data_IF_614802968731
#
_entry.id   IF_614802968731
#
_cell.length_a   1.000
_cell.length_b   1.000
_cell.length_c   1.000
_cell.angle_alpha   90.00
_cell.angle_beta   90.00
_cell.angle_gamma   90.00
#
_symmetry.space_group_name_H-M   'P 1'
#
loop_
_entity.id
_entity.type
_entity.pdbx_description
1 polymer ?
#
# COMPACT_ATOMS: atom_id res chain seq x y z
N UNK A 1 -29.15 -0.54 4.73
CA UNK A 1 -29.52 0.77 3.69
C UNK A 1 -28.73 2.04 4.30
N UNK A 2 -28.92 2.15 5.30
CA UNK A 2 -27.81 4.00 6.05
C UNK A 2 -26.18 3.22 5.27
N UNK A 3 -25.73 2.33 6.20
CA UNK A 3 -24.37 1.92 5.81
C UNK A 3 -23.82 1.88 4.46
N UNK A 4 -24.83 1.40 3.11
CA UNK A 4 -24.73 1.07 1.88
C UNK A 4 -24.34 2.25 1.07
N UNK A 5 -25.37 3.40 1.78
CA UNK A 5 -24.92 5.13 1.08
C UNK A 5 -23.93 5.46 1.42
N UNK A 6 -22.88 5.38 2.01
CA UNK A 6 -21.51 5.83 2.56
C UNK A 6 -20.50 5.39 1.91
N UNK A 7 -19.19 6.23 1.55
CA UNK A 7 -18.39 5.91 0.89
C UNK A 7 -17.16 6.75 1.58
N UNK A 8 -16.00 5.60 1.36
CA UNK A 8 -14.75 6.25 2.13
C UNK A 8 -13.72 6.04 0.83
N UNK A 9 -12.80 6.87 0.20
CA UNK A 9 -12.28 6.78 -0.91
C UNK A 9 -13.05 6.18 -2.40
N UNK A 10 -14.03 6.59 -2.59
CA UNK A 10 -14.69 5.93 -3.55
C UNK A 10 -15.66 4.43 -3.16
N UNK A 11 -15.35 3.44 -2.09
CA UNK A 11 -15.73 2.31 -1.60
C UNK A 11 -17.05 2.33 -0.73
N UNK A 12 -18.17 1.57 -1.24
CA UNK A 12 -19.23 1.21 -0.07
C UNK A 12 -19.02 1.01 0.98
N UNK A 13 -19.34 1.67 2.28
CA UNK A 13 -19.24 0.85 3.62
C UNK A 13 -20.11 -0.22 4.14
N UNK A 14 -20.01 -0.63 4.65
CA UNK A 14 -21.10 -1.78 5.34
C UNK A 14 -21.63 -1.64 7.33
N UNK A 15 -22.49 -2.40 7.58
CA UNK A 15 -22.05 -2.67 8.75
C UNK A 15 -21.23 -3.74 9.49
N UNK A 16 -20.53 -3.29 10.49
CA UNK A 16 -18.67 -3.65 10.39
C UNK A 16 -19.38 -4.97 10.97
N UNK A 17 -18.40 -6.06 10.56
CA UNK A 17 -18.14 -7.53 11.02
C UNK A 17 -17.23 -7.63 12.09
N UNK A 18 -17.29 -8.30 12.63
CA UNK A 18 -16.54 -9.17 13.90
C UNK A 18 -15.79 -10.31 13.91
N UNK A 19 -14.34 -10.31 13.73
CA UNK A 19 -14.01 -11.71 12.93
C UNK A 19 -12.97 -12.07 14.11
N UNK A 20 -12.87 -11.28 15.29
CA UNK A 20 -11.55 -11.50 16.43
C UNK A 20 -12.38 -10.73 17.66
N UNK A 21 -12.05 -11.31 18.86
CA UNK A 21 -11.89 -10.50 20.20
C UNK A 21 -11.32 -9.35 20.60
N UNK A 22 -9.90 -8.98 19.44
CA UNK A 22 -9.55 -8.03 19.71
C UNK A 22 -10.50 -6.61 18.85
N UNK A 23 -10.98 -7.17 17.32
CA UNK A 23 -11.44 -6.43 17.33
C UNK A 23 -12.72 -5.87 17.53
N UNK A 24 -13.57 -6.94 18.16
CA UNK A 24 -14.39 -6.59 19.02
C UNK A 24 -14.39 -5.63 20.33
N UNK A 25 -13.38 -5.57 20.94
CA UNK A 25 -12.88 -4.72 22.03
C UNK A 25 -12.26 -3.41 21.49
N UNK A 26 -11.67 -3.08 20.00
CA UNK A 26 -11.88 -2.07 19.49
C UNK A 26 -12.57 -1.52 19.04
N UNK A 27 -13.68 -1.65 18.62
CA UNK A 27 -15.45 -1.36 18.21
C UNK A 27 -15.88 -0.41 19.86
N UNK A 28 -16.12 -1.87 20.62
CA UNK A 28 -16.65 -1.19 21.76
C UNK A 28 -15.69 -0.02 22.68
N UNK A 29 -14.45 -0.06 22.41
CA UNK A 29 -13.55 1.49 22.83
C UNK A 29 -13.69 2.29 22.05
N UNK A 30 -14.05 2.54 20.67
CA UNK A 30 -14.06 3.62 19.56
C UNK A 30 -15.40 4.02 19.99
N UNK A 31 -16.42 3.37 19.87
CA UNK A 31 -18.22 3.90 20.12
C UNK A 31 -18.25 3.96 21.19
N UNK A 32 -17.54 3.70 22.15
CA UNK A 32 -18.08 4.14 24.03
C UNK A 32 -17.00 5.85 23.91
N UNK A 33 -16.14 6.19 23.40
CA UNK A 33 -15.28 7.10 23.83
C UNK A 33 -15.77 8.11 22.74
N UNK A 34 -16.29 7.82 21.20
CA UNK A 34 -16.86 8.81 20.63
C UNK A 34 -18.26 9.40 20.78
N UNK A 35 -18.83 8.78 21.71
CA UNK A 35 -20.34 8.85 21.88
C UNK A 35 -20.65 9.82 23.03
N UNK A 36 -21.24 10.80 22.42
CA UNK A 36 -21.68 11.87 23.27
C UNK A 36 -23.47 11.20 24.55
N UNK A 37 -22.92 11.43 25.72
CA UNK A 37 -24.15 10.78 26.46
C UNK A 37 -25.51 11.14 26.14
N UNK A 38 -25.76 11.83 25.21
CA UNK A 38 -27.27 11.99 24.22
C UNK A 38 -27.40 11.19 23.43
N UNK A 39 -26.25 10.66 22.36
CA UNK A 39 -26.36 9.25 21.49
C UNK A 39 -26.86 8.13 21.99
N UNK A 40 -25.82 7.70 23.38
CA UNK A 40 -26.17 6.61 23.78
C UNK A 40 -27.44 6.87 24.46
N UNK A 41 -27.93 7.65 24.96
CA UNK A 41 -29.28 7.48 25.27
C UNK A 41 -30.40 7.48 24.57
N UNK A 42 -30.51 8.11 23.52
CA UNK A 42 -31.27 7.57 21.65
C UNK A 42 -30.99 5.72 21.59
N UNK A 43 -29.81 5.76 21.83
CA UNK A 43 -29.26 4.11 21.56
C UNK A 43 -29.45 3.04 22.11
N UNK A 44 -31.05 2.93 23.27
CA UNK A 44 -31.53 2.51 24.07
C UNK A 44 -32.19 1.44 23.06
N UNK A 45 -32.57 0.45 23.14
CA UNK A 45 -34.00 -0.50 22.49
C UNK A 45 -34.85 -0.03 22.78
N UNK A 46 -36.56 -0.25 22.50
CA UNK A 46 -37.14 0.45 22.54
C UNK A 46 -38.17 -1.09 23.51
N UNK A 47 -37.28 -2.45 22.68
CA UNK A 47 -37.53 -3.61 23.96
C UNK A 47 -37.52 -3.81 24.88
N UNK A 48 -37.05 -2.94 26.10
CA UNK A 48 -36.67 -3.45 27.36
C UNK A 48 -35.68 -3.67 27.88
N UNK A 49 -34.16 -3.79 27.43
CA UNK A 49 -33.19 -4.22 27.72
C UNK A 49 -32.46 -2.35 27.98
N UNK A 50 -32.32 -2.14 29.26
CA UNK A 50 -32.06 -1.08 29.43
C UNK A 50 -30.55 -0.58 29.38
N UNK A 51 -29.77 -1.14 28.17
CA UNK A 51 -28.61 -0.69 28.06
C UNK A 51 -28.65 -0.15 26.49
N UNK A 52 -27.88 0.77 26.07
CA UNK A 52 -27.48 1.27 24.75
C UNK A 52 -26.84 0.30 24.33
N UNK A 53 -27.27 0.10 22.61
CA UNK A 53 -26.68 -0.85 21.77
C UNK A 53 -26.05 -0.37 20.85
N UNK A 54 -24.99 -0.78 20.03
CA UNK A 54 -25.22 -0.61 18.54
C UNK A 54 -24.88 -1.76 17.14
N UNK A 55 -25.36 -0.98 16.14
CA UNK A 55 -25.83 -2.22 15.26
C UNK A 55 -24.29 -3.04 14.70
N UNK A 56 -24.26 -3.67 14.46
CA UNK A 56 -23.04 -4.33 13.68
C UNK A 56 -24.02 -5.64 12.40
N UNK A 57 -23.35 -6.01 11.38
CA UNK A 57 -23.09 -6.26 9.87
C UNK A 57 -24.31 -7.75 10.34
N UNK A 58 -24.28 -8.29 11.65
CA UNK A 58 -25.03 -9.65 11.27
C UNK A 58 -26.85 -9.57 10.84
N UNK A 59 -27.21 -10.99 10.84
CA UNK A 59 -28.60 -11.15 10.67
C UNK A 59 -29.15 -12.51 10.49
N UNK A 60 -30.23 -12.79 10.52
CA UNK A 60 -30.61 -14.08 10.63
C UNK A 60 -32.43 -13.72 9.53
N UNK A 61 -32.05 -12.73 9.58
CA UNK A 61 -33.86 -12.58 8.95
C UNK A 61 -33.57 -13.15 7.42
N UNK A 62 -33.20 -13.95 6.79
CA UNK A 62 -33.33 -14.84 5.85
C UNK A 62 -33.82 -16.19 6.46
N UNK A 63 -32.75 -16.94 7.25
CA UNK A 63 -32.80 -18.37 7.51
C UNK A 63 -32.96 -17.81 9.04
N UNK A 64 -34.35 -18.41 9.85
CA UNK A 64 -34.02 -18.32 11.30
C UNK A 64 -33.18 -19.04 12.08
N UNK A 65 -32.13 -18.71 12.76
CA UNK A 65 -31.32 -19.17 13.81
C UNK A 65 -29.60 -19.33 12.42
N UNK A 66 -29.83 -18.52 11.66
CA UNK A 66 -28.75 -19.15 11.12
C UNK A 66 -28.10 -17.48 10.25
N UNK A 67 -27.38 -17.57 11.49
CA UNK A 67 -26.32 -15.88 11.57
C UNK A 67 -25.41 -15.42 10.90
N UNK A 68 -26.06 -14.38 9.63
CA UNK A 68 -24.68 -14.17 8.67
C UNK A 68 -24.34 -12.99 8.50
N UNK A 69 -23.31 -13.01 7.78
CA UNK A 69 -22.66 -11.22 7.75
C UNK A 69 -23.20 -10.91 6.44
N UNK A 70 -24.02 -9.72 6.90
CA UNK A 70 -24.92 -9.15 5.41
C UNK A 70 -23.83 -8.14 4.61
N UNK A 71 -22.40 -8.11 4.28
CA UNK A 71 -21.57 -7.72 3.73
C UNK A 71 -21.10 -9.04 2.66
N UNK A 72 -20.82 -10.29 3.06
CA UNK A 72 -20.66 -11.11 1.63
C UNK A 72 -21.32 -12.28 2.37
N UNK A 73 -22.41 -12.89 3.34
CA UNK A 73 -23.12 -13.76 3.49
C UNK A 73 -22.13 -14.67 4.17
N UNK A 74 -21.56 -14.50 5.11
CA UNK A 74 -20.91 -15.68 5.21
C UNK A 74 -21.66 -15.88 6.75
N UNK A 75 -22.06 -17.30 6.70
CA UNK A 75 -22.50 -17.87 8.07
C UNK A 75 -21.50 -18.11 9.33
N UNK A 76 -21.96 -17.32 10.62
CA UNK A 76 -20.74 -17.49 11.83
C UNK A 76 -21.49 -18.31 12.76
N UNK A 77 -22.99 -18.22 12.99
CA UNK A 77 -23.66 -18.61 13.94
C UNK A 77 -24.50 -19.68 13.15
N UNK A 78 -25.09 -20.90 14.29
CA UNK A 78 -26.34 -21.44 14.07
C UNK A 78 -26.98 -21.84 15.07
N UNK A 79 -27.98 -21.84 15.54
CA UNK A 79 -28.66 -22.12 16.32
C UNK A 79 -29.43 -20.73 17.33
N UNK A 80 -29.96 -21.23 18.31
CA UNK A 80 -30.34 -19.86 19.01
C UNK A 80 -29.56 -19.54 20.06
N UNK A 81 -29.77 -19.62 21.97
CA UNK A 81 -28.52 -19.26 22.86
C UNK A 81 -27.95 -20.49 23.42
N UNK A 82 -28.44 -21.48 22.59
CA UNK A 82 -27.40 -22.88 22.76
C UNK A 82 -27.06 -23.36 21.74
N UNK A 83 -26.97 -22.48 20.29
CA UNK A 83 -26.42 -22.72 19.39
C UNK A 83 -24.92 -22.79 18.89
N UNK A 84 -24.14 -22.72 18.63
CA UNK A 84 -22.56 -23.11 17.93
C UNK A 84 -21.93 -22.18 16.94
N UNK A 85 -20.77 -21.26 17.53
CA UNK A 85 -19.99 -20.84 16.19
C UNK A 85 -19.54 -21.57 14.92
N UNK A 86 -20.13 -21.55 13.57
CA UNK A 86 -19.83 -22.00 12.56
C UNK A 86 -18.15 -22.03 11.88
N UNK A 87 -17.40 -23.48 12.26
CA UNK A 87 -16.27 -23.20 11.26
C UNK A 87 -14.81 -22.67 12.24
N UNK A 88 -15.31 -22.39 13.40
CA UNK A 88 -14.77 -22.09 14.34
C UNK A 88 -14.46 -20.42 14.44
N UNK A 89 -15.30 -19.34 13.69
CA UNK A 89 -15.78 -18.28 13.43
C UNK A 89 -15.95 -18.00 14.89
N UNK A 90 -15.58 -16.47 15.29
CA UNK A 90 -15.29 -15.31 16.50
C UNK A 90 -17.09 -15.17 16.70
N UNK A 91 -17.34 -15.18 17.70
CA UNK A 91 -18.68 -14.94 18.40
C UNK A 91 -18.60 -14.36 19.65
N UNK A 92 -19.45 -13.75 20.30
CA UNK A 92 -19.51 -13.04 21.56
C UNK A 92 -20.69 -12.51 21.99
N UNK A 93 -21.56 -13.77 21.83
CA UNK A 93 -23.14 -13.53 22.60
C UNK A 93 -22.88 -13.28 23.56
N UNK A 94 -24.16 -12.66 24.27
CA UNK A 94 -24.00 -13.21 25.71
C UNK A 94 -25.47 -14.20 26.14
N UNK A 95 -26.22 -14.26 26.99
CA UNK A 95 -27.75 -15.02 26.80
C UNK A 95 -28.32 -15.18 25.95
N UNK A 96 -28.07 -15.24 24.59
CA UNK A 96 -28.52 -14.80 23.29
C UNK A 96 -27.76 -15.68 22.20
N UNK A 97 -28.37 -15.46 21.10
CA UNK A 97 -29.51 -14.91 20.63
C UNK A 97 -31.48 -15.66 21.40
N UNK A 98 -32.30 -15.21 21.37
CA UNK A 98 -33.05 -15.85 21.92
C UNK A 98 -34.73 -15.48 21.07
N UNK A 99 -34.43 -14.46 20.25
CA UNK A 99 -35.41 -14.22 19.36
C UNK A 99 -37.19 -13.88 19.65
N UNK A 100 -36.56 -13.05 21.10
CA UNK A 100 -37.59 -12.16 21.74
C UNK A 100 -39.71 -11.84 20.78
N UNK A 101 -40.12 -12.77 21.14
CA UNK A 101 -41.13 -12.48 20.51
C UNK A 101 -41.60 -12.64 18.97
N UNK A 102 -40.02 -13.24 18.52
CA UNK A 102 -40.49 -13.76 17.04
C UNK A 102 -39.86 -12.53 15.69
N UNK A 103 -39.41 -11.49 16.60
CA UNK A 103 -39.12 -10.63 15.46
C UNK A 103 -37.57 -10.31 15.54
N UNK A 104 -36.46 -10.46 15.97
CA UNK A 104 -35.08 -10.25 16.61
C UNK A 104 -34.27 -10.60 15.39
N UNK A 105 -34.19 -10.02 14.66
CA UNK A 105 -33.10 -10.81 13.42
C UNK A 105 -31.87 -9.67 12.99
N UNK A 106 -31.44 -8.81 14.13
CA UNK A 106 -30.56 -8.15 13.91
C UNK A 106 -29.42 -7.81 14.83
N UNK A 107 -28.19 -7.98 14.48
CA UNK A 107 -26.90 -8.05 15.56
C UNK A 107 -26.56 -6.82 15.84
N UNK A 108 -27.10 -6.95 17.35
CA UNK A 108 -26.34 -5.80 18.05
C UNK A 108 -25.37 -5.59 19.41
N UNK A 109 -24.04 -5.07 19.66
CA UNK A 109 -23.15 -4.57 20.22
C UNK A 109 -23.34 -4.27 21.46
N UNK A 110 -23.75 -4.91 23.26
CA UNK A 110 -24.19 -3.94 24.22
C UNK A 110 -22.82 -3.41 24.61
N UNK A 111 -23.40 -1.25 24.78
CA UNK A 111 -22.34 -0.66 24.83
C UNK A 111 -22.29 -0.58 26.44
N UNK A 112 -23.02 -1.43 27.27
CA UNK A 112 -22.63 -1.26 28.98
C UNK A 112 -23.27 -2.78 29.23
N UNK A 113 -22.78 -3.15 30.27
CA UNK A 113 -23.84 -4.22 31.08
C UNK A 113 -25.55 -4.51 30.79
N UNK A 114 -26.50 -5.36 30.64
CA UNK A 114 -27.69 -5.10 30.36
C UNK A 114 -28.22 -6.40 31.25
N UNK A 115 -28.12 -6.07 32.39
CA UNK A 115 -29.03 -6.71 33.68
C UNK A 115 -30.28 -6.67 33.23
N UNK A 116 -31.04 -7.77 33.25
CA UNK A 116 -32.66 -7.89 33.59
C UNK A 116 -32.83 -8.14 35.03
N UNK A 117 -33.78 -7.75 35.36
CA UNK A 117 -34.11 -7.55 36.74
C UNK A 117 -33.61 -9.18 37.81
N UNK A 118 -33.52 -9.85 37.16
CA UNK A 118 -33.23 -11.48 37.98
C UNK A 118 -32.02 -11.89 37.41
N UNK A 119 -31.41 -11.83 36.26
CA UNK A 119 -30.52 -12.34 35.27
C UNK A 119 -29.92 -11.89 34.82
N UNK A 120 -28.23 -11.33 34.59
CA UNK A 120 -26.81 -10.88 34.19
C UNK A 120 -27.22 -11.45 32.45
N UNK A 121 -27.73 -10.82 31.22
CA UNK A 121 -28.02 -11.32 30.00
C UNK A 121 -26.67 -11.04 29.04
N UNK A 122 -25.94 -9.93 30.12
CA UNK A 122 -24.46 -9.70 29.13
C UNK A 122 -24.25 -8.36 29.51
N UNK A 123 -22.64 -8.65 29.03
CA UNK A 123 -21.79 -7.38 29.37
C UNK A 123 -21.67 -6.35 27.96
N UNK A 124 -20.96 -5.48 28.64
CA UNK A 124 -19.76 -4.45 27.79
C UNK A 124 -19.45 -5.40 26.47
N UNK A 125 -19.66 -5.38 25.14
CA UNK A 125 -18.99 -5.69 24.38
C UNK A 125 -19.66 -7.14 23.47
N UNK A 126 -20.85 -7.95 24.80
CA UNK A 126 -21.45 -9.11 23.97
C UNK A 126 -22.28 -8.49 23.02
N UNK A 127 -22.86 -9.10 22.48
CA UNK A 127 -23.77 -9.38 21.50
C UNK A 127 -25.28 -9.68 21.90
N UNK A 128 -26.36 -9.20 21.13
CA UNK A 128 -27.76 -9.43 21.89
C UNK A 128 -28.82 -9.49 19.93
N UNK A 129 -29.45 -9.96 19.94
CA UNK A 129 -30.52 -10.40 18.61
C UNK A 129 -31.32 -8.85 19.15
N UNK A 130 -32.04 -8.29 18.46
CA UNK A 130 -33.00 -6.80 18.31
C UNK A 130 -33.85 -7.17 17.20
N UNK A 131 -34.70 -6.40 17.47
CA UNK A 131 -35.77 -5.97 16.24
C UNK A 131 -34.95 -4.94 15.39
N UNK A 132 -34.86 -5.21 13.91
CA UNK A 132 -34.18 -4.47 13.42
C UNK A 132 -34.94 -2.99 13.10
N UNK A 133 -36.23 -2.70 13.47
CA UNK A 133 -36.60 -1.54 14.02
C UNK A 133 -36.14 -0.71 14.75
N UNK A 134 -35.22 -1.25 15.28
CA UNK A 134 -34.78 -0.27 16.78
C UNK A 134 -34.11 0.94 15.97
N UNK A 135 -33.74 2.27 16.90
CA UNK A 135 -32.74 3.24 16.50
C UNK A 135 -31.88 3.26 16.61
N UNK A 136 -30.80 3.11 16.56
CA UNK A 136 -29.30 2.45 17.39
C UNK A 136 -28.24 3.54 16.60
N UNK A 137 -27.20 3.58 17.17
CA UNK A 137 -26.25 4.19 16.35
C UNK A 137 -25.39 2.78 15.44
N UNK A 138 -24.75 3.20 14.61
CA UNK A 138 -24.06 1.90 14.19
C UNK A 138 -22.70 2.11 13.47
N UNK A 139 -22.07 0.94 13.56
CA UNK A 139 -20.49 1.14 12.67
C UNK A 139 -20.51 0.33 11.34
N UNK A 140 -19.60 1.40 10.81
CA UNK A 140 -19.37 1.11 9.25
C UNK A 140 -18.33 1.17 9.10
N UNK A 141 -18.07 -0.18 8.49
CA UNK A 141 -16.48 -1.06 8.40
C UNK A 141 -16.51 -0.58 6.45
N UNK A 142 -15.32 -0.38 6.68
CA UNK A 142 -14.73 -0.01 4.79
C UNK A 142 -13.80 -1.30 4.75
N UNK A 143 -13.86 -1.91 3.62
CA UNK A 143 -12.44 -2.84 3.07
C UNK A 143 -11.47 -2.01 3.59
N UNK A 144 -10.58 -2.59 3.85
CA UNK A 144 -9.28 -1.87 3.60
C UNK A 144 -8.90 -1.32 2.27
N UNK A 145 -8.78 -0.30 1.64
CA UNK A 145 -7.86 0.60 0.58
C UNK A 145 -6.87 -0.78 0.24
N UNK A 146 -6.72 -1.85 -0.11
CA UNK A 146 -5.16 -2.31 -0.51
C UNK A 146 -4.59 -1.03 -1.37
N UNK A 147 -4.10 -0.45 -1.00
CA UNK A 147 -3.09 0.71 -1.98
C UNK A 147 -2.31 -0.01 -2.68
N UNK A 148 -2.70 -0.51 -4.06
CA UNK A 148 -2.12 -1.11 -5.38
C UNK A 148 -0.75 -1.29 -5.32
N UNK A 149 0.14 -2.29 -5.17
CA UNK A 149 1.39 -1.88 -5.75
C UNK A 149 1.68 -0.84 -6.66
N UNK A 150 2.38 0.06 -6.24
CA UNK A 150 3.37 1.27 -7.03
C UNK A 150 4.36 1.58 -6.77
N UNK A 151 4.78 2.20 -7.92
CA UNK A 151 6.36 2.72 -7.47
C UNK A 151 7.05 3.83 -8.90
N UNK A 152 7.92 3.84 -8.81
CA UNK A 152 8.77 4.93 -9.66
C UNK A 152 10.50 4.38 -10.14
N UNK A 153 10.55 4.38 -11.48
CA UNK A 153 11.78 4.54 -11.74
C UNK A 153 12.50 5.62 -11.93
N UNK A 154 13.31 6.49 -11.32
CA UNK A 154 14.26 7.73 -11.36
C UNK A 154 15.39 7.73 -12.53
N UNK A 155 16.11 6.56 -12.08
CA UNK A 155 17.02 6.16 -12.91
C UNK A 155 17.24 4.80 -13.60
N UNK A 156 17.45 4.94 -15.10
CA UNK A 156 17.44 6.14 -15.99
C UNK A 156 16.04 6.56 -16.24
N UNK A 157 16.14 7.78 -16.44
CA UNK A 157 15.29 8.45 -16.87
C UNK A 157 14.91 8.10 -18.85
N UNK A 158 13.50 7.99 -18.70
CA UNK A 158 13.33 7.94 -20.32
C UNK A 158 13.74 8.68 -20.67
N UNK A 159 14.79 8.36 -22.17
CA UNK A 159 14.97 9.53 -23.28
C UNK A 159 16.53 9.82 -22.79
N UNK A 160 16.87 9.26 -21.40
CA UNK A 160 18.07 9.75 -20.61
C UNK A 160 19.67 9.69 -21.30
N UNK A 161 20.34 10.56 -21.06
CA UNK A 161 21.80 9.55 -21.64
C UNK A 161 22.84 9.48 -20.95
N UNK A 162 23.50 8.23 -20.92
CA UNK A 162 24.05 7.61 -20.09
C UNK A 162 26.20 7.16 -20.39
N UNK A 163 26.52 7.53 -19.62
CA UNK A 163 28.01 7.47 -19.34
C UNK A 163 29.05 6.55 -18.23
N UNK A 164 29.39 5.39 -18.31
CA UNK A 164 30.58 5.47 -17.21
C UNK A 164 29.48 4.85 -15.91
N UNK A 165 30.07 4.56 -14.63
CA UNK A 165 29.20 4.10 -13.67
C UNK A 165 27.98 5.51 -13.22
N UNK A 166 26.87 4.63 -13.07
CA UNK A 166 25.59 5.77 -12.30
C UNK A 166 25.18 4.61 -12.10
N UNK A 167 23.57 4.88 -11.90
CA UNK A 167 22.74 4.30 -10.63
C UNK A 167 21.86 3.50 -11.59
N UNK A 168 21.01 2.71 -11.36
CA UNK A 168 19.79 2.35 -11.38
C UNK A 168 18.99 2.46 -9.82
N UNK A 169 17.63 3.24 -10.21
CA UNK A 169 17.01 3.92 -8.85
C UNK A 169 15.76 4.05 -8.94
N UNK A 170 15.09 3.51 -8.11
CA UNK A 170 13.27 3.93 -8.11
C UNK A 170 13.11 4.04 -6.53
N UNK A 171 11.34 3.72 -6.37
CA UNK A 171 11.12 3.24 -5.02
C UNK A 171 9.88 2.19 -5.50
N UNK A 172 9.73 1.91 -4.82
CA UNK A 172 8.00 1.35 -4.95
C UNK A 172 7.78 0.67 -3.43
N UNK A 173 6.05 0.91 -3.58
CA UNK A 173 5.16 0.67 -2.40
C UNK A 173 4.11 -0.37 -2.22
N UNK A 174 4.08 -0.97 -1.51
CA UNK A 174 2.80 -2.45 -1.16
C UNK A 174 2.29 -2.26 -0.10
N UNK A 175 1.12 -2.22 0.31
CA UNK A 175 0.57 -2.41 1.64
C UNK A 175 1.38 -3.63 2.43
N UNK A 176 1.43 -4.93 1.59
CA UNK A 176 1.56 -6.20 1.77
C UNK A 176 3.37 -6.43 1.76
N UNK A 177 4.29 -5.48 1.78
CA UNK A 177 5.61 -5.60 1.32
C UNK A 177 5.78 -5.71 0.44
N UNK A 178 6.99 -5.32 -0.74
CA UNK A 178 7.66 -5.50 -1.60
C UNK A 178 8.84 -6.64 -1.45
N UNK A 179 8.37 -7.86 -1.90
CA UNK A 179 9.27 -9.14 -2.12
C UNK A 179 10.14 -9.42 -3.08
N UNK A 180 10.40 -8.74 -3.76
CA UNK A 180 11.56 -8.46 -5.11
C UNK A 180 11.65 -7.41 -5.98
N UNK A 181 12.77 -7.13 -6.98
CA UNK A 181 12.66 -6.15 -7.81
C UNK A 181 13.88 -6.27 -8.31
N UNK A 182 13.30 -6.66 -9.80
CA UNK A 182 14.02 -7.50 -11.16
C UNK A 182 14.12 -6.21 -11.68
N UNK A 183 15.58 -6.44 -12.45
CA UNK A 183 15.89 -5.47 -14.13
C UNK A 183 16.15 -6.65 -14.51
N UNK A 184 15.52 -5.59 -15.84
CA UNK A 184 16.07 -6.47 -17.41
C UNK A 184 16.35 -5.58 -18.08
N UNK A 185 17.70 -5.65 -18.89
CA UNK A 185 18.18 -4.92 -19.92
C UNK A 185 17.74 -5.32 -21.30
N UNK A 186 17.53 -5.07 -22.33
CA UNK A 186 17.20 -5.15 -23.14
C UNK A 186 16.24 -6.15 -23.58
N UNK A 187 15.36 -6.41 -22.45
CA UNK A 187 14.31 -8.13 -22.52
C UNK A 187 14.93 -8.89 -22.41
N UNK A 188 16.12 -8.42 -21.08
CA UNK A 188 16.98 -9.66 -20.92
C UNK A 188 17.26 -9.83 -19.25
N UNK A 189 16.51 -10.87 -18.43
CA UNK A 189 16.72 -10.43 -17.13
C UNK A 189 18.46 -10.22 -16.59
N UNK A 190 18.75 -8.91 -16.43
CA UNK A 190 19.96 -8.32 -15.44
C UNK A 190 20.81 -9.31 -14.27
N UNK A 191 19.74 -8.52 -12.78
CA UNK A 191 19.71 -8.97 -12.18
C UNK A 191 18.76 -8.37 -10.77
N UNK A 192 18.73 -9.03 -9.87
CA UNK A 192 17.99 -8.19 -8.44
C UNK A 192 18.41 -7.09 -7.94
N UNK A 193 17.66 -6.05 -7.28
CA UNK A 193 17.64 -5.07 -6.68
C UNK A 193 17.48 -4.74 -5.04
N UNK A 194 18.58 -4.56 -4.42
CA UNK A 194 18.20 -4.49 -3.03
C UNK A 194 17.13 -2.91 -2.59
N UNK A 195 15.95 -2.96 -1.54
CA UNK A 195 14.95 -2.94 -1.07
C UNK A 195 15.27 -2.37 0.46
N UNK A 196 14.92 -1.24 0.38
CA UNK A 196 14.71 -0.62 1.56
C UNK A 196 15.43 0.72 1.73
N UNK A 197 15.63 1.41 0.81
CA UNK A 197 16.78 2.81 0.66
C UNK A 197 16.12 3.81 1.07
N UNK A 198 16.41 4.79 2.15
CA UNK A 198 15.70 5.83 2.46
C UNK A 198 15.09 6.69 1.26
N UNK A 199 13.64 7.01 1.88
CA UNK A 199 12.96 7.99 0.60
C UNK A 199 12.10 8.90 1.56
N UNK A 200 12.50 9.94 1.95
CA UNK A 200 11.88 10.85 2.54
C UNK A 200 10.48 11.51 1.95
N UNK A 201 10.92 11.94 0.70
CA UNK A 201 9.74 12.22 -0.04
C UNK A 201 8.08 11.41 -0.37
N UNK A 202 8.83 10.30 -0.70
CA UNK A 202 7.67 8.94 -0.96
C UNK A 202 7.28 9.09 0.48
N UNK A 203 7.90 8.74 2.07
CA UNK A 203 7.49 8.88 3.58
C UNK A 203 6.78 9.98 3.55
N UNK A 204 6.47 11.91 2.90
CA UNK A 204 5.80 12.31 2.37
C UNK A 204 4.36 11.67 2.27
N UNK A 205 4.43 11.77 0.88
CA UNK A 205 3.42 11.47 0.00
C UNK A 205 2.54 9.66 0.71
N UNK A 206 3.23 9.33 0.77
CA UNK A 206 2.29 8.12 1.31
C UNK A 206 2.59 7.70 2.89
N UNK A 207 2.00 8.82 3.74
CA UNK A 207 2.70 8.89 5.36
C UNK A 207 1.64 7.96 5.63
N UNK A 208 0.80 7.04 5.50
CA UNK A 208 -0.04 6.20 5.84
C UNK A 208 0.08 4.40 5.61
N UNK A 209 0.95 4.79 4.82
CA UNK A 209 1.16 3.52 4.39
C UNK A 209 3.00 3.09 5.26
N UNK A 210 3.14 2.05 5.99
CA UNK A 210 3.98 1.56 6.54
C UNK A 210 5.71 1.38 5.60
N UNK A 211 6.34 1.49 6.21
CA UNK A 211 7.21 1.50 5.25
C UNK A 211 7.50 2.38 3.78
N UNK A 212 6.82 3.26 4.17
CA UNK A 212 7.08 4.20 2.79
C UNK A 212 8.55 5.22 2.97
N UNK A 213 9.07 5.69 3.95
CA UNK A 213 9.84 6.14 4.17
C UNK A 213 11.67 5.88 3.64
N UNK A 214 11.56 3.95 3.68
CA UNK A 214 12.20 3.26 3.30
C UNK A 214 12.12 2.47 2.03
N UNK A 215 11.08 2.87 0.94
CA UNK A 215 10.97 2.70 -0.18
C UNK A 215 11.84 2.31 -1.29
N UNK A 216 12.72 2.95 -1.07
CA UNK A 216 13.72 3.07 -2.40
C UNK A 216 14.52 1.93 -2.76
N UNK A 217 14.72 1.54 -3.25
CA UNK A 217 16.07 0.87 -3.75
C UNK A 217 16.94 1.27 -5.01
N UNK A 218 17.88 1.08 -4.88
CA UNK A 218 19.38 1.56 -5.97
C UNK A 218 20.58 0.92 -5.86
N UNK A 219 21.46 0.58 -7.14
CA UNK A 219 22.31 -0.05 -7.16
C UNK A 219 23.00 0.71 -8.31
N UNK A 220 24.48 1.09 -8.30
CA UNK A 220 25.47 1.17 -8.98
C UNK A 220 25.69 0.11 -10.84
N UNK A 221 25.48 1.04 -11.54
CA UNK A 221 25.64 0.42 -12.89
C UNK A 221 26.15 0.81 -13.81
N UNK A 222 27.60 -0.12 -14.56
CA UNK A 222 28.21 0.52 -15.54
C UNK A 222 27.23 0.30 -16.79
N UNK A 223 26.81 1.89 -17.15
CA UNK A 223 25.94 2.08 -18.66
C UNK A 223 27.26 1.30 -19.48
N UNK A 224 28.46 1.98 -19.53
CA UNK A 224 29.68 1.31 -20.43
C UNK A 224 29.58 0.13 -20.62
N UNK A 225 29.09 -0.68 -20.23
CA UNK A 225 28.92 -1.99 -19.98
C UNK A 225 28.29 -2.24 -21.58
N UNK A 226 27.68 -2.00 -21.57
CA UNK A 226 26.61 -1.83 -22.77
C UNK A 226 26.89 -1.25 -24.02
N UNK A 227 26.16 -1.49 -25.16
CA UNK A 227 27.02 -0.94 -26.49
C UNK A 227 26.60 0.44 -26.60
N UNK A 228 27.14 1.11 -27.51
CA UNK A 228 27.21 2.44 -27.63
C UNK A 228 25.66 2.23 -28.30
N UNK A 229 24.73 3.60 -27.76
CA UNK A 229 23.28 3.66 -28.98
C UNK A 229 22.05 3.43 -27.87
N UNK A 230 20.97 3.05 -28.26
CA UNK A 230 20.09 3.02 -27.27
C UNK A 230 19.73 1.96 -27.00
N UNK A 231 19.33 1.61 -25.88
CA UNK A 231 18.73 0.33 -24.66
C UNK A 231 17.94 0.63 -24.33
N UNK A 232 17.09 -0.29 -23.58
CA UNK A 232 15.73 -0.67 -23.19
C UNK A 232 15.90 -1.04 -21.61
N UNK A 233 15.04 -0.92 -20.33
CA UNK A 233 15.18 -1.04 -18.96
C UNK A 233 13.61 -1.36 -18.74
N UNK A 234 13.67 -2.73 -18.21
CA UNK A 234 12.41 -2.59 -17.48
C UNK A 234 12.85 -3.27 -16.13
N UNK A 235 12.03 -2.66 -14.84
CA UNK A 235 12.30 -3.30 -13.26
C UNK A 235 10.80 -3.64 -13.33
N UNK A 236 10.67 -4.70 -12.51
CA UNK A 236 9.48 -5.59 -12.75
C UNK A 236 9.67 -5.51 -11.22
N UNK A 237 8.65 -5.09 -9.90
CA UNK A 237 8.47 -5.13 -8.16
C UNK A 237 7.43 -5.78 -8.17
N UNK A 238 8.27 -6.81 -7.68
CA UNK A 238 6.33 -7.86 -7.05
C UNK A 238 6.45 -8.13 -5.12
N UNK A 239 5.08 -7.85 -5.15
CA UNK A 239 5.06 -7.69 -4.09
C UNK A 239 4.87 -9.37 -3.35
N UNK A 240 4.64 -9.60 -1.66
CA UNK A 240 4.39 -10.51 -1.19
C UNK A 240 3.19 -11.54 -1.82
N UNK A 241 1.98 -10.38 -1.95
CA UNK A 241 1.01 -11.43 -2.56
C UNK A 241 1.15 -11.75 -3.74
N UNK A 242 2.22 -11.48 -4.27
CA UNK A 242 2.68 -12.15 -6.47
C UNK A 242 2.22 -11.18 -6.87
N UNK A 243 1.97 -9.57 -6.60
CA UNK A 243 1.18 -8.63 -7.76
C UNK A 243 2.30 -8.25 -8.04
N UNK A 244 2.03 -7.56 -9.39
CA UNK A 244 3.48 -7.15 -9.81
C UNK A 244 3.43 -6.01 -11.08
N UNK A 245 4.09 -5.20 -10.80
CA UNK A 245 4.03 -3.35 -11.80
C UNK A 245 5.64 -3.47 -12.25
N UNK A 246 5.82 -3.22 -13.73
CA UNK A 246 6.32 -3.22 -14.64
C UNK A 246 6.86 -1.60 -14.74
N UNK A 247 8.08 -1.27 -14.40
CA UNK A 247 8.79 0.49 -14.80
C UNK A 247 9.51 0.60 -16.20
N UNK A 248 9.21 0.83 -17.27
CA UNK A 248 9.93 0.74 -18.64
C UNK A 248 10.65 2.43 -18.78
N UNK A 249 11.72 2.31 -19.18
CA UNK A 249 12.78 3.29 -19.76
C UNK A 249 13.89 3.14 -21.09
N UNK A 250 13.45 3.73 -21.84
CA UNK A 250 14.41 3.38 -23.09
C UNK A 250 15.67 5.29 -22.52
N UNK A 251 16.97 4.33 -23.03
CA UNK A 251 18.08 5.48 -22.90
C UNK A 251 19.43 4.92 -23.95
N UNK A 252 19.98 6.08 -24.28
CA UNK A 252 21.28 6.01 -24.85
C UNK A 252 22.68 6.13 -23.85
N UNK A 253 23.19 4.84 -24.49
CA UNK A 253 24.77 4.98 -24.10
C UNK A 253 25.45 5.76 -24.88
N UNK A 254 26.14 5.84 -24.78
CA UNK A 254 27.41 7.47 -24.73
C UNK A 254 28.45 6.70 -24.02
N UNK A 255 29.73 6.56 -24.88
CA UNK A 255 31.11 5.26 -24.56
C UNK A 255 32.10 5.68 -25.64
N UNK A 256 33.34 5.75 -24.67
CA UNK A 256 34.61 5.83 -25.43
C UNK A 256 34.81 3.58 -26.14
N UNK A 257 35.49 3.56 -26.63
CA UNK A 257 35.55 2.03 -27.55
C UNK A 257 35.47 1.13 -25.99
N UNK A 258 36.14 1.55 -25.16
CA UNK A 258 36.06 0.56 -24.14
C UNK A 258 35.66 0.30 -22.78
N UNK A 259 34.80 -0.47 -22.55
CA UNK A 259 33.82 -0.22 -21.22
C UNK A 259 34.00 0.69 -20.15
N UNK A 260 35.37 0.28 -19.81
CA UNK A 260 36.26 0.27 -18.54
C UNK A 260 37.41 1.34 -18.56
N UNK A 261 37.70 2.01 -18.20
CA UNK A 261 38.81 3.12 -18.73
C UNK A 261 39.85 2.43 -17.46
N UNK A 262 40.83 1.94 -17.37
CA UNK A 262 41.78 1.96 -16.46
C UNK A 262 42.59 2.76 -16.34
N UNK A 263 43.70 3.15 -14.88
CA UNK A 263 44.70 3.80 -15.11
C UNK A 263 45.66 4.44 -16.21
N UNK A 264 45.83 3.35 -16.83
CA UNK A 264 46.64 3.53 -17.53
C UNK A 264 46.16 3.84 -19.37
N UNK A 265 44.89 3.92 -19.45
CA UNK A 265 43.57 4.77 -20.41
C UNK A 265 43.38 5.88 -19.82
N UNK A 266 44.00 6.42 -19.04
CA UNK A 266 42.93 7.98 -18.63
C UNK A 266 43.07 8.76 -19.53
N UNK A 267 41.99 9.50 -19.74
CA UNK A 267 42.09 10.29 -20.34
C UNK A 267 42.93 11.17 -20.44
N UNK A 268 43.75 11.67 -21.70
CA UNK A 268 45.04 12.37 -21.62
C UNK A 268 44.16 14.19 -23.02
N UNK A 269 44.07 15.16 -21.26
CA UNK A 269 43.45 16.02 -22.07
C UNK A 269 44.56 17.74 -22.50
N UNK A 270 45.74 16.96 -22.16
CA UNK A 270 46.71 17.92 -22.76
C UNK A 270 46.50 18.53 -24.36
N UNK A 271 46.48 19.78 -24.38
CA UNK A 271 46.31 20.61 -25.57
C UNK A 271 44.83 20.28 -25.95
N UNK A 272 43.87 19.71 -25.10
CA UNK A 272 42.75 19.94 -25.68
C UNK A 272 42.20 21.12 -25.78
N UNK A 273 41.03 21.78 -26.39
CA UNK A 273 39.99 22.60 -26.43
C UNK A 273 38.59 22.43 -25.98
N UNK A 274 38.93 23.46 -24.95
CA UNK A 274 37.47 23.89 -24.47
C UNK A 274 36.52 24.70 -24.82
N UNK A 275 35.04 24.36 -25.62
CA UNK A 275 34.42 24.98 -25.61
C UNK A 275 33.22 25.08 -24.77
N UNK A 276 32.27 26.13 -24.65
CA UNK A 276 31.20 26.35 -23.66
C UNK A 276 30.07 27.14 -24.00
N UNK A 277 29.17 26.09 -24.14
CA UNK A 277 27.23 27.44 -24.59
C UNK A 277 26.84 26.95 -23.78
N UNK A 278 25.68 27.75 -22.93
CA UNK A 278 24.37 27.71 -21.92
C UNK A 278 24.99 26.69 -20.54
N UNK A 279 24.32 25.86 -20.50
CA UNK A 279 25.22 24.28 -18.95
C UNK A 279 26.03 23.39 -19.85
N UNK A 280 26.57 23.52 -21.03
CA UNK A 280 27.38 22.41 -21.95
C UNK A 280 28.77 22.93 -21.63
N UNK A 281 29.61 22.06 -21.78
CA UNK A 281 30.80 22.40 -22.09
C UNK A 281 31.52 20.67 -23.42
N UNK A 282 32.25 21.66 -24.44
CA UNK A 282 32.44 20.64 -25.12
C UNK A 282 34.18 20.55 -24.97
N UNK A 283 34.68 19.44 -24.59
CA UNK A 283 36.08 19.49 -24.96
C UNK A 283 36.89 18.62 -26.12
N UNK A 284 37.59 19.38 -26.90
CA UNK A 284 37.74 18.67 -28.21
C UNK A 284 39.03 18.17 -28.08
N UNK A 285 39.60 16.86 -29.08
CA UNK A 285 41.05 16.62 -28.82
C UNK A 285 41.52 15.58 -27.30
N UNK A 286 40.52 14.76 -27.04
CA UNK A 286 40.61 14.14 -25.87
C UNK A 286 41.49 13.04 -26.10
N UNK A 287 42.29 12.53 -25.61
CA UNK A 287 43.13 11.46 -26.48
C UNK A 287 42.58 9.90 -24.82
N UNK A 288 42.05 8.96 -25.70
CA UNK A 288 42.23 7.80 -25.28
C UNK A 288 42.61 6.15 -26.01
N UNK A 289 43.26 5.53 -25.23
CA UNK A 289 44.08 4.60 -25.77
C UNK A 289 44.61 4.86 -27.46
N UNK A 290 45.35 6.10 -27.87
CA UNK A 290 45.61 6.66 -29.00
C UNK A 290 44.47 7.14 -29.79
N UNK A 291 43.30 7.02 -29.64
CA UNK A 291 42.03 7.41 -30.22
C UNK A 291 41.95 8.93 -29.77
N UNK A 292 41.48 9.78 -30.66
CA UNK A 292 41.00 11.26 -30.64
C UNK A 292 39.39 11.16 -30.34
N UNK A 293 39.06 12.02 -28.97
CA UNK A 293 37.17 12.09 -28.71
C UNK A 293 37.26 13.41 -28.90
N UNK A 294 35.74 13.72 -29.22
CA UNK A 294 35.25 15.23 -28.49
C UNK A 294 34.38 14.49 -27.59
N UNK A 295 34.47 14.98 -26.39
CA UNK A 295 33.33 15.02 -25.09
C UNK A 295 32.42 15.80 -24.68
N UNK A 296 31.40 16.14 -24.72
CA UNK A 296 30.72 16.91 -24.20
C UNK A 296 30.08 16.80 -22.91
N UNK A 297 29.44 17.53 -22.30
CA UNK A 297 29.35 18.09 -20.85
C UNK A 297 27.64 18.78 -20.51
N UNK A 298 27.20 18.33 -19.70
CA UNK A 298 25.90 19.20 -19.40
C UNK A 298 25.82 18.97 -17.71
N UNK A 299 25.91 20.15 -17.64
CA UNK A 299 25.10 21.00 -16.09
C UNK A 299 24.17 20.45 -15.59
N UNK A 300 23.74 19.66 -14.46
CA UNK A 300 22.70 18.77 -13.82
C UNK A 300 22.54 19.27 -12.57
N UNK A 301 21.55 20.39 -12.45
CA UNK A 301 21.09 20.58 -11.11
C UNK A 301 20.82 20.29 -10.26
N UNK A 302 20.10 18.92 -10.21
CA UNK A 302 19.73 18.08 -9.60
C UNK A 302 20.62 17.31 -8.56
N UNK A 303 21.93 16.75 -9.97
CA UNK A 303 22.86 15.98 -8.84
C UNK A 303 24.28 17.45 -8.82
N UNK A 304 24.02 18.37 -8.93
CA UNK A 304 25.07 19.32 -9.03
C UNK A 304 26.34 18.89 -9.71
N UNK A 305 26.16 18.36 -10.55
CA UNK A 305 27.58 17.48 -11.31
C UNK A 305 27.38 18.09 -12.47
N UNK A 306 28.49 17.45 -13.49
CA UNK A 306 28.67 17.55 -15.25
C UNK A 306 28.31 15.71 -15.41
N UNK A 307 27.33 15.45 -16.56
CA UNK A 307 27.53 14.10 -16.78
C UNK A 307 27.91 14.86 -18.33
N UNK A 308 28.25 13.14 -18.91
CA UNK A 308 28.73 13.28 -20.25
C UNK A 308 27.48 12.92 -20.77
N UNK A 309 26.29 13.46 -22.13
CA UNK A 309 26.03 13.62 -23.00
C UNK A 309 26.14 12.92 -24.46
N UNK A 310 27.80 12.93 -24.42
CA UNK A 310 27.96 12.78 -25.83
C UNK A 310 29.56 12.46 -25.84
N UNK A 311 29.98 11.55 -26.63
CA UNK A 311 31.09 10.88 -26.82
C UNK A 311 31.58 10.68 -28.79
N UNK A 312 32.13 11.56 -29.05
CA UNK A 312 32.25 11.50 -30.49
C UNK A 312 33.66 11.47 -31.15
N UNK A 313 34.03 9.87 -31.78
CA UNK A 313 35.54 9.65 -32.24
C UNK A 313 35.94 10.04 -33.78
N UNK A 314 37.28 10.63 -33.50
CA UNK A 314 37.79 11.39 -34.94
C UNK A 314 38.48 10.52 -35.34
#
# INVERSE_FOLDING_TARGET
>A
AAAQGTTLAGDPGYLARVDSAAENQAILEAVTSHLSPAQLANSIPNDGSEAAFVWLGGSDARNEGQWTWSNNGDLFWQGDFNGAPVNGRFTNWGVQPDNLGGAENALAMGLANWPEPFYDLGDAGQWNDLDAGNKLVYVIEYDAVVEPLTGYLDQPADQGVYSGVGMIRGWALSEEGVERIEVYIDGRYAFDVPYGDPREDVGFAYSDIDGSSTSGFSVPFNYSALSAGEHAISVIVTDRLGDRIEHSATFEVVRFEQSFLYKENTPNMNWSLASSYANYITVLGVEVSGSTYSVTLRWQTMTQSFEIINIVKH
#
